data_IF_290892742223
#
_entry.id   IF_290892742223
#
_cell.length_a   1.000
_cell.length_b   1.000
_cell.length_c   1.000
_cell.angle_alpha   90.00
_cell.angle_beta   90.00
_cell.angle_gamma   90.00
#
_symmetry.space_group_name_H-M   'P 1'
#
loop_
_entity.id
_entity.type
_entity.pdbx_description
1 polymer ?
#
# COMPACT_ATOMS: atom_id res chain seq x y z
N UNK A 1 17.52 1.93 2.61
CA UNK A 1 16.61 2.25 1.05
C UNK A 1 15.00 1.50 1.72
N UNK A 2 14.48 2.36 1.29
CA UNK A 2 13.06 2.22 1.14
C UNK A 2 12.69 1.40 0.36
N UNK A 3 11.76 0.24 0.64
CA UNK A 3 11.52 -1.37 -0.10
C UNK A 3 10.43 -1.22 -1.09
N UNK A 4 9.62 0.38 -0.98
CA UNK A 4 9.17 0.88 -1.97
C UNK A 4 9.68 2.06 -2.46
N UNK A 5 9.79 2.57 -3.81
CA UNK A 5 10.38 3.36 -4.46
C UNK A 5 8.85 4.89 -4.77
N UNK A 6 9.27 5.53 -4.72
CA UNK A 6 7.60 6.33 -4.95
C UNK A 6 7.27 5.87 -6.41
N UNK A 7 7.87 5.60 -7.29
CA UNK A 7 7.27 5.04 -8.61
C UNK A 7 6.55 3.96 -8.58
N UNK A 8 7.09 2.92 -7.94
CA UNK A 8 6.45 1.06 -7.23
C UNK A 8 4.72 2.18 -6.69
N UNK A 9 4.76 2.87 -5.66
CA UNK A 9 3.64 3.10 -5.08
C UNK A 9 2.90 3.93 -6.37
N UNK A 10 2.87 4.86 -6.73
CA UNK A 10 2.30 4.88 -7.97
C UNK A 10 1.88 4.01 -8.95
N UNK A 11 2.54 3.10 -9.26
CA UNK A 11 2.14 2.12 -10.14
C UNK A 11 0.97 1.31 -9.56
N UNK A 12 0.88 1.12 -8.52
CA UNK A 12 0.49 -0.45 -7.73
C UNK A 12 -0.69 0.98 -7.31
N UNK A 13 -0.75 2.38 -6.79
CA UNK A 13 -1.86 3.13 -7.00
C UNK A 13 -2.85 3.19 -8.35
N UNK A 14 -2.16 3.37 -9.65
CA UNK A 14 -2.73 3.27 -10.60
C UNK A 14 -3.26 2.34 -10.74
N UNK A 15 -3.13 0.85 -10.60
CA UNK A 15 -3.31 0.17 -11.38
C UNK A 15 -4.70 -0.63 -9.83
N UNK A 16 -4.71 -0.08 -8.33
CA UNK A 16 -5.76 -0.16 -7.87
C UNK A 16 -7.01 0.88 -8.31
N UNK A 17 -6.88 1.89 -8.79
CA UNK A 17 -7.43 3.15 -9.04
C UNK A 17 -8.23 2.65 -10.58
N UNK A 18 -7.34 1.46 -11.28
CA UNK A 18 -7.95 0.90 -12.47
C UNK A 18 -9.24 -0.30 -12.55
N UNK A 19 -9.07 -0.86 -10.79
CA UNK A 19 -9.82 -1.82 -10.66
C UNK A 19 -11.31 -1.26 -10.16
N UNK A 20 -11.15 -0.28 -9.89
CA UNK A 20 -12.43 1.36 -9.72
C UNK A 20 -12.90 0.97 -7.73
N UNK A 21 -14.28 1.89 -7.72
CA UNK A 21 -14.74 1.88 -6.55
C UNK A 21 -15.24 0.88 -5.98
N UNK A 22 -15.01 0.36 -4.89
CA UNK A 22 -15.08 -0.83 -4.49
C UNK A 22 -13.87 -2.22 -4.06
N UNK A 23 -12.76 -1.57 -4.48
CA UNK A 23 -11.10 -2.29 -4.65
C UNK A 23 -10.79 -1.73 -3.08
N UNK A 24 -10.05 -3.31 -2.92
CA UNK A 24 -8.99 -3.20 -1.68
C UNK A 24 -7.83 -3.09 -2.34
N UNK A 25 -7.18 -2.31 -1.96
CA UNK A 25 -5.47 -2.58 -1.72
C UNK A 25 -5.02 -3.36 -0.26
N UNK A 26 -4.61 -4.30 -0.22
CA UNK A 26 -3.79 -4.52 0.93
C UNK A 26 -2.25 -4.64 0.08
N UNK A 27 -1.50 -3.66 1.36
CA UNK A 27 0.12 -3.96 1.37
C UNK A 27 0.47 -4.64 2.48
N UNK A 28 1.22 -5.63 2.49
CA UNK A 28 2.33 -6.09 3.24
C UNK A 28 3.38 -5.83 3.26
N UNK A 29 4.41 -5.22 4.38
CA UNK A 29 5.30 -4.35 5.22
C UNK A 29 6.34 -5.84 5.09
N UNK A 30 7.01 -6.02 4.63
CA UNK A 30 8.58 -7.09 5.28
C UNK A 30 9.06 -6.66 6.55
N UNK A 31 8.73 -7.46 7.60
CA UNK A 31 9.55 -7.63 8.61
C UNK A 31 10.73 -7.25 9.11
N UNK A 32 11.42 -6.87 9.79
CA UNK A 32 10.69 -6.02 10.89
C UNK A 32 10.36 -4.77 10.18
N UNK A 33 9.20 -4.36 10.81
CA UNK A 33 8.08 -2.83 10.43
C UNK A 33 7.96 -2.16 11.46
N UNK A 34 8.52 -0.76 11.59
CA UNK A 34 8.10 -0.18 12.84
C UNK A 34 6.81 0.70 12.42
N UNK A 35 5.78 0.81 13.34
CA UNK A 35 5.07 2.02 13.14
C UNK A 35 5.14 3.04 12.30
N UNK A 36 6.63 3.66 12.39
CA UNK A 36 6.66 4.83 11.68
C UNK A 36 6.58 4.48 9.89
N UNK A 37 7.21 2.98 9.88
CA UNK A 37 7.57 2.55 8.05
C UNK A 37 5.52 2.52 7.89
N UNK A 38 4.91 1.94 8.47
CA UNK A 38 3.51 1.12 8.34
C UNK A 38 3.08 2.65 8.21
N UNK A 39 2.65 3.94 8.85
CA UNK A 39 2.32 5.29 9.13
C UNK A 39 2.37 5.59 7.40
N UNK A 40 4.13 5.87 6.80
CA UNK A 40 4.43 6.27 6.03
C UNK A 40 3.91 5.54 4.87
N UNK A 41 3.65 4.18 4.48
CA UNK A 41 3.04 3.26 3.16
C UNK A 41 1.07 4.19 3.79
N UNK A 42 1.02 4.04 4.65
CA UNK A 42 -0.66 4.70 4.75
C UNK A 42 -0.90 5.55 4.02
N UNK A 43 0.51 6.79 4.20
CA UNK A 43 0.64 8.36 3.94
C UNK A 43 0.53 8.49 2.51
N UNK A 44 1.31 7.54 1.74
CA UNK A 44 1.44 7.10 0.22
C UNK A 44 0.51 7.03 -0.49
N UNK A 45 -0.42 5.62 -0.12
CA UNK A 45 -1.37 5.15 -0.86
C UNK A 45 -2.93 5.99 -0.15
N UNK A 46 -2.95 6.97 0.98
CA UNK A 46 -3.94 7.83 1.44
C UNK A 46 -5.64 8.65 0.41
N UNK A 47 -4.47 9.02 -0.66
CA UNK A 47 -5.37 9.39 -1.70
C UNK A 47 -6.23 8.48 -2.72
N UNK A 48 -6.16 7.27 -2.32
CA UNK A 48 -6.65 6.29 -2.71
C UNK A 48 -7.95 6.39 -2.38
N UNK A 49 -8.34 6.51 -0.70
CA UNK A 49 -9.37 6.52 -0.42
C UNK A 49 -10.37 7.19 -0.59
N UNK A 50 -9.91 8.79 -1.57
CA UNK A 50 -11.01 9.87 -2.12
C UNK A 50 -11.70 9.23 -3.35
N UNK A 51 -11.29 8.12 -3.64
CA UNK A 51 -11.58 6.94 -5.05
C UNK A 51 -12.28 5.75 -4.08
N UNK A 52 -12.36 5.87 -3.21
CA UNK A 52 -13.50 4.79 -2.69
C UNK A 52 -13.00 3.55 -2.66
N UNK A 53 -11.76 3.62 -2.55
CA UNK A 53 -10.46 2.32 -2.92
C UNK A 53 -10.17 2.22 -1.26
N UNK A 54 -10.48 1.14 -0.20
CA UNK A 54 -9.68 1.05 0.70
C UNK A 54 -8.64 0.47 0.92
N UNK A 55 -7.44 0.71 1.80
CA UNK A 55 -6.14 0.61 2.17
C UNK A 55 -6.10 -0.10 3.63
N UNK A 56 -5.61 -1.61 3.48
CA UNK A 56 -5.26 -2.24 3.93
C UNK A 56 -3.64 -2.59 4.24
N UNK A 57 -2.86 -1.79 5.06
CA UNK A 57 -1.51 -1.95 5.45
C UNK A 57 -1.21 -2.49 6.85
N UNK A 58 -0.71 -3.98 6.79
CA UNK A 58 0.10 -4.66 7.95
C UNK A 58 1.47 -5.03 7.18
N UNK A 59 1.90 -5.13 8.31
CA UNK A 59 3.40 -5.97 8.86
C UNK A 59 3.07 -7.32 8.29
N UNK A 60 4.07 -8.08 7.95
CA UNK A 60 4.37 -9.68 7.46
C UNK A 60 5.22 -9.84 6.49
N UNK A 61 5.40 -11.47 6.34
CA UNK A 61 6.67 -12.15 5.63
C UNK A 61 5.96 -11.86 3.85
N UNK A 62 7.09 -11.27 2.89
CA UNK A 62 6.05 -11.41 1.68
C UNK A 62 6.17 -12.63 1.24
N UNK A 63 6.51 -13.59 2.07
CA UNK A 63 5.98 -15.39 1.19
C UNK A 63 4.88 -15.50 2.00
N UNK A 64 3.61 -16.23 1.10
CA UNK A 64 3.78 -16.86 0.02
C UNK A 64 2.41 -16.20 -0.94
N UNK A 65 2.43 -16.07 -2.04
CA UNK A 65 1.54 -16.29 -3.51
C UNK A 65 2.72 -17.28 -4.17
#
# INVERSE_FOLDING_TARGET
MSWLTPYEAETIGEDARRAGPGTRLEVTVPRPADDARLAAVRSLFGWLAAKGIDVVVREGDAEQL
#
